data_IF_903795858318
#
_entry.id   IF_903795858318
#
_cell.length_a   1.000
_cell.length_b   1.000
_cell.length_c   1.000
_cell.angle_alpha   90.00
_cell.angle_beta   90.00
_cell.angle_gamma   90.00
#
_symmetry.space_group_name_H-M   'P 1'
#
loop_
_entity.id
_entity.type
_entity.pdbx_description
1 polymer ?
#
# COMPACT_ATOMS: atom_id res chain seq x y z
N UNK A 1 8.01 16.35 -57.43
CA UNK A 1 6.85 16.15 -56.37
C UNK A 1 7.62 16.29 -55.26
N UNK A 2 7.86 17.20 -55.09
CA UNK A 2 8.43 17.48 -53.46
C UNK A 2 7.89 16.74 -52.20
N UNK A 3 8.44 15.59 -51.77
CA UNK A 3 7.95 14.78 -50.92
C UNK A 3 8.19 15.89 -49.26
N UNK A 4 6.79 16.22 -49.07
CA UNK A 4 7.49 17.05 -47.41
C UNK A 4 7.63 16.42 -46.56
N UNK A 5 8.52 16.20 -45.85
CA UNK A 5 8.85 15.78 -44.94
C UNK A 5 7.98 16.49 -43.42
N UNK A 6 6.81 15.24 -43.15
CA UNK A 6 6.00 16.21 -42.21
C UNK A 6 6.64 16.14 -40.97
N UNK A 7 7.76 16.02 -40.86
CA UNK A 7 8.98 16.29 -39.24
C UNK A 7 9.53 18.04 -39.57
N UNK A 8 10.03 18.14 -40.79
CA UNK A 8 10.20 19.29 -40.81
C UNK A 8 9.04 20.65 -40.63
N UNK A 9 9.17 21.02 -39.69
CA UNK A 9 8.47 22.55 -38.68
C UNK A 9 9.57 22.77 -37.76
N UNK A 10 9.48 24.12 -37.59
CA UNK A 10 10.41 24.80 -36.68
C UNK A 10 9.72 23.74 -34.86
N UNK A 11 10.54 23.57 -34.38
CA UNK A 11 10.34 22.59 -32.92
C UNK A 11 10.40 21.23 -33.53
N UNK A 12 9.94 20.94 -34.54
CA UNK A 12 10.14 19.11 -34.53
C UNK A 12 11.63 18.29 -34.59
N UNK A 13 12.66 19.02 -34.36
CA UNK A 13 13.52 18.40 -33.80
C UNK A 13 13.39 17.66 -32.07
N UNK A 14 13.46 16.71 -31.22
CA UNK A 14 13.04 16.52 -29.94
C UNK A 14 14.36 15.97 -29.32
N UNK A 15 15.52 16.87 -29.01
CA UNK A 15 16.61 16.62 -28.06
C UNK A 15 16.73 16.11 -27.51
N UNK A 16 17.55 14.96 -26.53
CA UNK A 16 17.53 14.40 -25.28
C UNK A 16 17.18 15.36 -24.67
N UNK A 17 16.87 14.78 -23.10
CA UNK A 17 16.54 15.81 -22.20
C UNK A 17 18.26 16.16 -21.70
N UNK A 18 19.14 15.82 -21.78
CA UNK A 18 20.54 16.11 -21.66
C UNK A 18 21.32 16.23 -22.49
N UNK A 19 22.88 16.56 -22.81
CA UNK A 19 23.62 16.94 -23.74
C UNK A 19 24.18 15.86 -24.01
N UNK A 20 24.56 15.04 -25.20
CA UNK A 20 24.76 13.67 -24.96
C UNK A 20 26.18 13.65 -25.20
N UNK A 21 26.62 15.24 -25.37
CA UNK A 21 28.58 15.53 -25.66
C UNK A 21 28.91 15.25 -24.33
N UNK A 22 28.17 16.09 -23.24
CA UNK A 22 28.47 15.91 -21.84
C UNK A 22 28.86 14.39 -21.48
N UNK A 23 27.73 13.90 -21.92
CA UNK A 23 27.18 12.36 -21.39
C UNK A 23 28.53 10.93 -21.74
N UNK A 24 29.01 11.42 -23.26
CA UNK A 24 29.83 10.60 -24.16
C UNK A 24 31.19 10.95 -23.53
N UNK A 25 31.11 12.39 -22.91
CA UNK A 25 32.80 12.90 -22.39
C UNK A 25 33.36 11.74 -21.21
N UNK A 26 32.15 12.46 -20.11
CA UNK A 26 31.98 11.87 -19.00
C UNK A 26 31.93 10.43 -18.71
N UNK A 27 31.86 9.51 -20.14
CA UNK A 27 31.77 7.99 -20.07
C UNK A 27 33.24 8.08 -20.23
N UNK A 28 33.69 8.41 -21.57
CA UNK A 28 35.44 8.44 -21.98
C UNK A 28 36.19 8.52 -20.54
N UNK A 29 35.90 9.80 -19.91
CA UNK A 29 36.46 9.96 -18.76
C UNK A 29 36.50 8.60 -17.85
N UNK A 30 35.40 8.29 -17.62
CA UNK A 30 35.31 7.06 -16.57
C UNK A 30 36.52 5.80 -17.09
N UNK A 31 35.97 5.64 -18.51
CA UNK A 31 36.73 4.22 -18.60
C UNK A 31 37.89 4.42 -18.34
N UNK A 32 38.39 5.21 -18.67
CA UNK A 32 40.16 5.36 -18.15
C UNK A 32 40.23 5.29 -16.84
N UNK A 33 39.80 5.13 -15.76
CA UNK A 33 39.10 4.82 -14.52
C UNK A 33 38.87 3.33 -14.57
N UNK A 34 37.94 2.90 -14.95
CA UNK A 34 37.56 1.43 -15.02
C UNK A 34 38.67 0.16 -15.96
N UNK A 35 39.16 0.94 -16.95
CA UNK A 35 40.76 0.18 -17.08
C UNK A 35 41.32 0.16 -15.88
N UNK A 36 41.85 1.28 -16.08
CA UNK A 36 42.75 1.10 -14.82
C UNK A 36 42.73 0.45 -13.25
N UNK A 37 41.12 0.49 -12.77
CA UNK A 37 41.00 -0.42 -11.51
C UNK A 37 40.91 -2.02 -12.40
N UNK A 38 41.11 -2.73 -13.77
CA UNK A 38 41.33 -3.90 -13.86
C UNK A 38 42.78 -4.35 -13.41
N UNK A 39 43.68 -3.56 -13.52
CA UNK A 39 45.17 -3.74 -13.23
C UNK A 39 45.61 -4.08 -11.99
N UNK A 40 44.25 -2.54 -11.08
CA UNK A 40 44.56 -2.62 -9.32
C UNK A 40 43.49 -4.12 -9.05
N UNK A 41 42.70 -4.75 -9.57
CA UNK A 41 42.07 -6.12 -9.39
C UNK A 41 43.49 -7.08 -9.81
N UNK A 42 44.03 -7.78 -10.96
CA UNK A 42 44.70 -8.02 -11.28
C UNK A 42 45.82 -8.47 -10.38
N UNK A 43 46.51 -7.15 -9.96
CA UNK A 43 47.82 -7.06 -8.86
C UNK A 43 47.30 -7.68 -7.81
N UNK A 44 45.95 -8.00 -7.00
CA UNK A 44 45.65 -8.61 -6.17
C UNK A 44 45.88 -8.03 -4.98
N UNK A 45 47.04 -8.84 -4.07
CA UNK A 45 47.21 -9.13 -2.62
C UNK A 45 48.26 -7.41 -2.58
N UNK A 46 48.30 -6.16 -2.16
CA UNK A 46 48.72 -5.17 -1.73
C UNK A 46 50.32 -5.42 -1.09
N UNK A 47 51.43 -5.49 -1.46
CA UNK A 47 52.52 -5.86 -0.52
C UNK A 47 53.48 -4.88 -0.18
N UNK A 48 53.28 -4.04 -0.18
CA UNK A 48 53.26 -2.52 -0.68
C UNK A 48 53.17 -1.28 0.21
N UNK A 49 54.09 0.00 0.90
CA UNK A 49 53.01 1.02 1.23
C UNK A 49 52.92 1.86 0.22
N UNK A 50 53.80 1.69 -0.86
CA UNK A 50 53.55 2.34 -1.57
C UNK A 50 52.30 2.40 -2.95
N UNK A 51 52.63 1.03 -2.94
CA UNK A 51 51.20 0.49 -3.94
C UNK A 51 49.95 0.53 -2.97
N UNK A 52 49.93 0.58 -1.82
CA UNK A 52 48.63 1.29 -0.97
C UNK A 52 48.10 2.87 -1.08
N UNK A 53 49.21 3.27 -1.52
CA UNK A 53 49.39 5.33 -1.60
C UNK A 53 48.53 5.29 -2.35
N UNK A 54 49.27 4.75 -3.78
CA UNK A 54 48.62 4.59 -5.38
C UNK A 54 47.17 4.26 -5.51
N UNK A 55 47.25 3.05 -4.82
CA UNK A 55 45.94 2.55 -4.88
C UNK A 55 45.12 3.42 -4.03
N UNK A 56 45.32 4.05 -3.40
CA UNK A 56 44.19 5.54 -2.18
C UNK A 56 44.15 6.51 -3.17
N UNK A 57 45.23 6.89 -3.72
CA UNK A 57 44.82 7.93 -4.84
C UNK A 57 44.08 7.47 -6.01
N UNK A 58 44.27 6.46 -6.60
CA UNK A 58 43.41 5.88 -7.51
C UNK A 58 41.51 5.83 -6.96
N UNK A 59 41.32 5.54 -6.19
CA UNK A 59 40.30 5.67 -5.37
C UNK A 59 39.68 7.10 -5.38
N UNK A 60 40.27 7.63 -4.94
CA UNK A 60 40.22 9.06 -4.88
C UNK A 60 39.64 9.94 -5.73
N UNK A 61 40.81 9.55 -6.52
CA UNK A 61 40.56 9.87 -8.11
C UNK A 61 38.87 9.54 -8.98
N UNK A 62 38.63 8.53 -8.65
CA UNK A 62 37.65 7.67 -9.15
C UNK A 62 36.13 8.11 -8.30
N UNK A 63 36.24 8.02 -6.93
CA UNK A 63 35.18 8.78 -5.82
C UNK A 63 34.58 10.60 -6.63
N UNK A 64 36.19 11.24 -7.42
CA UNK A 64 35.83 12.43 -7.35
C UNK A 64 35.22 12.54 -8.93
N UNK A 65 35.61 11.48 -9.80
CA UNK A 65 35.31 12.02 -11.29
C UNK A 65 33.65 11.10 -10.82
N UNK A 66 32.98 9.73 -9.92
CA UNK A 66 32.04 10.00 -9.87
C UNK A 66 30.74 10.95 -9.07
N UNK A 67 31.21 12.05 -8.59
CA UNK A 67 31.03 13.55 -7.88
C UNK A 67 30.38 14.03 -8.82
N UNK A 68 32.03 14.46 -10.08
CA UNK A 68 31.16 15.35 -11.00
C UNK A 68 30.32 15.22 -11.86
N UNK A 69 29.95 13.62 -12.18
CA UNK A 69 29.26 12.96 -12.98
C UNK A 69 28.18 12.72 -12.80
N UNK A 70 28.02 13.09 -10.93
CA UNK A 70 26.63 13.42 -10.36
C UNK A 70 26.09 14.68 -10.56
N UNK A 71 27.23 16.06 -10.20
CA UNK A 71 26.82 17.24 -10.47
C UNK A 71 26.50 17.13 -11.86
N UNK A 72 26.69 17.09 -12.74
CA UNK A 72 26.51 16.65 -14.54
C UNK A 72 24.66 16.69 -14.68
N UNK A 73 24.46 15.61 -14.20
CA UNK A 73 23.35 14.95 -14.18
C UNK A 73 22.63 15.76 -12.79
N UNK A 74 22.62 16.10 -12.28
CA UNK A 74 21.39 17.11 -11.01
C UNK A 74 21.98 18.55 -11.95
N UNK A 75 22.74 19.02 -12.61
CA UNK A 75 22.56 20.04 -13.57
C UNK A 75 21.55 20.32 -14.77
N UNK A 76 22.18 18.94 -15.55
CA UNK A 76 20.81 18.76 -16.56
C UNK A 76 19.54 18.15 -16.20
N UNK A 77 19.04 17.64 -15.30
CA UNK A 77 18.01 17.55 -14.41
C UNK A 77 16.84 18.84 -14.01
N UNK A 78 17.80 19.11 -13.37
CA UNK A 78 17.53 20.80 -12.49
C UNK A 78 15.85 21.43 -13.70
N UNK A 79 16.12 22.06 -14.94
CA UNK A 79 15.05 22.41 -15.48
C UNK A 79 13.93 21.98 -15.51
N UNK A 80 13.73 20.55 -15.77
CA UNK A 80 12.94 19.72 -15.81
C UNK A 80 12.32 19.80 -14.58
N UNK A 81 12.82 18.86 -13.66
CA UNK A 81 12.86 19.36 -12.17
C UNK A 81 11.69 20.48 -11.78
N UNK A 82 12.61 21.59 -12.28
CA UNK A 82 11.88 22.71 -11.55
C UNK A 82 10.54 23.39 -12.22
N UNK A 83 10.72 22.83 -13.59
CA UNK A 83 8.70 22.88 -14.86
C UNK A 83 7.84 21.84 -14.13
N UNK A 84 8.28 20.76 -13.62
CA UNK A 84 7.87 19.83 -12.94
C UNK A 84 6.80 20.22 -11.66
N UNK A 85 8.12 21.14 -11.12
CA UNK A 85 7.33 21.73 -9.76
C UNK A 85 6.09 22.96 -10.04
N UNK A 86 6.36 23.67 -11.47
CA UNK A 86 5.62 24.55 -11.58
C UNK A 86 4.32 23.87 -11.91
N UNK A 87 4.53 22.98 -13.11
CA UNK A 87 2.95 22.03 -13.22
C UNK A 87 2.38 21.87 -12.05
N UNK A 88 2.87 21.22 -10.83
CA UNK A 88 2.29 20.94 -9.52
C UNK A 88 2.18 22.20 -9.01
N UNK A 89 2.74 23.14 -8.43
CA UNK A 89 2.40 24.13 -7.89
C UNK A 89 0.93 24.74 -8.67
N UNK A 90 0.66 24.71 -10.11
CA UNK A 90 -0.66 25.39 -10.71
C UNK A 90 -1.86 24.33 -10.33
N UNK A 91 -1.40 23.56 -10.11
CA UNK A 91 -2.65 21.93 -10.19
C UNK A 91 -2.87 21.72 -9.12
N UNK A 92 -1.68 21.93 -8.01
CA UNK A 92 -2.14 21.54 -6.24
C UNK A 92 -3.62 22.45 -5.89
N UNK A 93 -3.48 23.96 -5.63
CA UNK A 93 -4.42 24.73 -5.09
C UNK A 93 -5.77 24.15 -6.21
N UNK A 94 -6.18 23.65 -6.99
CA UNK A 94 -7.54 23.21 -7.82
C UNK A 94 -7.40 21.66 -6.93
N UNK A 95 -6.58 20.68 -7.19
CA UNK A 95 -6.37 19.56 -6.47
C UNK A 95 -6.92 20.32 -4.59
N UNK A 96 -6.52 20.48 -3.99
CA UNK A 96 -6.38 20.77 -2.94
C UNK A 96 -7.76 21.28 -2.41
N UNK A 97 -8.55 21.90 -3.67
CA UNK A 97 -10.46 22.39 -3.31
C UNK A 97 -10.83 21.52 -3.68
N UNK A 98 -10.74 20.51 -4.69
CA UNK A 98 -11.50 19.73 -4.71
C UNK A 98 -11.84 18.49 -3.70
N UNK A 99 -10.51 17.89 -3.33
CA UNK A 99 -10.07 17.30 -2.07
C UNK A 99 -11.14 17.79 -0.89
N UNK A 100 -11.17 18.89 -0.80
CA UNK A 100 -11.69 19.47 0.88
C UNK A 100 -13.20 19.03 0.15
N UNK A 101 -13.75 19.50 -0.66
CA UNK A 101 -14.96 19.51 -1.12
C UNK A 101 -15.39 17.81 -1.37
N UNK A 102 -14.97 17.39 -1.61
CA UNK A 102 -15.34 15.48 -1.73
C UNK A 102 -15.03 15.63 0.28
N UNK A 103 -14.15 15.60 0.90
CA UNK A 103 -13.77 15.47 2.07
C UNK A 103 -14.86 15.92 2.90
N UNK A 104 -15.68 17.05 2.83
CA UNK A 104 -16.59 17.73 3.34
C UNK A 104 -18.07 16.90 2.91
N UNK A 105 -18.10 16.66 1.88
CA UNK A 105 -19.42 16.04 1.40
C UNK A 105 -19.42 14.49 1.80
N UNK A 106 -18.08 13.68 1.42
CA UNK A 106 -18.38 12.51 1.93
C UNK A 106 -18.97 11.37 3.30
N UNK A 107 -19.14 12.74 4.02
CA UNK A 107 -19.44 11.99 5.71
C UNK A 107 -21.01 12.55 5.22
N UNK A 108 -21.61 13.32 4.62
CA UNK A 108 -23.39 13.38 4.51
C UNK A 108 -23.86 12.39 3.75
N UNK A 109 -23.13 12.03 2.91
CA UNK A 109 -23.36 10.09 2.08
C UNK A 109 -23.10 8.98 2.89
N UNK A 110 -21.63 9.19 3.98
CA UNK A 110 -22.23 8.01 4.58
C UNK A 110 -23.11 8.12 5.69
N UNK A 111 -23.11 8.99 6.33
CA UNK A 111 -24.24 9.46 7.61
C UNK A 111 -25.88 9.08 7.25
N UNK A 112 -25.96 9.36 5.64
CA UNK A 112 -27.12 8.77 5.10
C UNK A 112 -27.53 7.46 5.01
N UNK A 113 -26.04 6.78 4.07
CA UNK A 113 -26.02 5.27 3.97
C UNK A 113 -25.93 4.86 5.63
N UNK A 114 -25.70 5.13 6.75
CA UNK A 114 -26.02 4.88 8.25
C UNK A 114 -27.23 4.87 8.66
N UNK A 115 -27.69 5.50 8.42
CA UNK A 115 -29.07 5.80 8.79
C UNK A 115 -30.23 4.44 7.64
N UNK A 116 -29.75 4.37 5.93
CA UNK A 116 -30.17 3.51 5.75
C UNK A 116 -29.95 2.38 5.92
N UNK A 117 -28.66 1.73 6.08
CA UNK A 117 -28.36 0.66 7.35
C UNK A 117 -28.92 0.23 8.31
N UNK A 118 -29.04 1.15 9.14
CA UNK A 118 -29.98 1.06 10.53
C UNK A 118 -31.14 1.02 10.18
N UNK A 119 -32.21 1.52 9.37
CA UNK A 119 -33.42 0.62 8.83
C UNK A 119 -33.39 -0.44 8.26
N UNK A 120 -32.65 -0.67 7.39
CA UNK A 120 -32.58 -1.68 6.81
C UNK A 120 -32.36 -2.96 8.03
N UNK A 121 -31.44 -2.80 8.96
CA UNK A 121 -31.34 -3.39 10.15
C UNK A 121 -32.54 -3.66 10.89
N UNK A 122 -33.47 -2.69 11.19
CA UNK A 122 -34.42 -2.78 11.76
C UNK A 122 -36.03 -3.71 11.20
N UNK A 123 -35.77 -3.22 9.83
CA UNK A 123 -36.60 -3.96 9.13
C UNK A 123 -36.42 -5.91 9.04
N UNK A 124 -34.77 -5.75 9.44
CA UNK A 124 -34.91 -7.35 9.38
C UNK A 124 -34.73 -7.88 10.55
N UNK A 125 -34.55 -7.46 11.46
CA UNK A 125 -35.21 -7.61 13.03
C UNK A 125 -36.22 -8.03 13.11
N UNK A 126 -37.65 -7.34 12.56
CA UNK A 126 -38.84 -7.25 12.77
C UNK A 126 -39.22 -8.49 11.55
N UNK A 127 -38.60 -8.92 10.74
CA UNK A 127 -38.69 -9.71 9.80
C UNK A 127 -38.47 -11.09 10.13
N UNK A 128 -37.19 -11.16 11.01
CA UNK A 128 -36.38 -12.42 11.90
C UNK A 128 -37.77 -12.52 12.80
N UNK A 129 -38.20 -11.40 13.81
CA UNK A 129 -38.96 -12.03 14.97
C UNK A 129 -40.34 -12.45 14.72
N UNK A 130 -40.77 -11.57 13.36
CA UNK A 130 -42.46 -12.51 13.01
C UNK A 130 -42.02 -13.66 12.49
N UNK A 131 -40.94 -14.70 11.67
CA UNK A 131 -40.56 -15.84 11.19
C UNK A 131 -40.28 -16.46 12.30
N UNK A 132 -39.60 -15.76 13.32
CA UNK A 132 -39.39 -16.86 14.46
C UNK A 132 -40.78 -17.00 15.27
N UNK A 133 -41.38 -15.86 15.51
CA UNK A 133 -43.22 -16.24 16.09
C UNK A 133 -43.98 -17.09 15.17
N UNK A 134 -44.04 -16.84 13.71
CA UNK A 134 -44.63 -17.66 12.98
C UNK A 134 -44.33 -19.32 13.09
N UNK A 135 -43.00 -19.67 13.24
CA UNK A 135 -42.90 -20.73 13.60
C UNK A 135 -43.06 -21.47 14.85
N UNK A 136 -42.73 -20.77 15.70
CA UNK A 136 -43.31 -21.13 17.31
C UNK A 136 -44.67 -21.25 17.29
N UNK A 137 -45.47 -20.64 16.59
CA UNK A 137 -47.07 -20.98 16.54
C UNK A 137 -47.26 -22.22 15.83
N UNK A 138 -46.85 -22.25 14.79
CA UNK A 138 -47.18 -23.66 13.44
C UNK A 138 -46.42 -24.96 14.85
N UNK A 139 -45.58 -25.05 14.98
CA UNK A 139 -44.85 -25.90 15.81
C UNK A 139 -46.23 -25.89 16.94
N UNK A 140 -46.14 -24.95 17.75
CA UNK A 140 -47.42 -25.02 18.88
C UNK A 140 -48.88 -25.78 18.02
N UNK A 141 -48.72 -25.88 17.09
CA UNK A 141 -50.32 -25.89 16.53
C UNK A 141 -49.93 -27.42 16.05
N UNK A 142 -49.14 -27.60 15.51
CA UNK A 142 -48.55 -28.85 15.19
C UNK A 142 -48.55 -30.03 16.72
N UNK A 143 -48.09 -29.89 17.51
CA UNK A 143 -48.00 -30.23 19.16
C UNK A 143 -48.99 -30.16 19.51
N UNK A 144 -50.59 -29.65 19.69
CA UNK A 144 -51.78 -29.61 19.76
C UNK A 144 -52.39 -30.53 19.12
N UNK A 145 -52.51 -30.42 17.90
CA UNK A 145 -53.15 -31.47 16.84
C UNK A 145 -52.97 -32.87 16.74
N UNK A 146 -51.15 -32.94 16.78
CA UNK A 146 -50.82 -34.43 17.53
C UNK A 146 -51.12 -34.73 18.81
N UNK A 147 -51.41 -33.95 19.87
CA UNK A 147 -51.67 -34.60 21.20
C UNK A 147 -53.37 -35.05 20.85
N UNK A 148 -54.40 -34.51 19.88
CA UNK A 148 -55.61 -34.91 19.27
C UNK A 148 -56.07 -35.63 18.96
N UNK A 149 -54.80 -35.97 18.07
CA UNK A 149 -55.29 -37.03 16.70
C UNK A 149 -56.03 -36.43 15.90
N UNK A 150 -56.00 -35.11 15.87
CA UNK A 150 -57.10 -34.45 14.91
C UNK A 150 -56.30 -34.08 13.73
N UNK A 151 -56.80 -34.45 12.43
CA UNK A 151 -56.35 -34.97 11.27
C UNK A 151 -57.02 -33.60 10.45
N UNK A 152 -57.80 -32.52 10.62
CA UNK A 152 -57.95 -31.03 10.36
C UNK A 152 -56.44 -29.75 10.89
N UNK A 153 -56.72 -30.12 12.10
CA UNK A 153 -55.65 -29.26 13.34
C UNK A 153 -53.79 -29.48 12.48
N UNK A 154 -53.73 -30.67 12.06
CA UNK A 154 -53.10 -31.63 11.16
C UNK A 154 -52.73 -30.68 10.17
N UNK A 155 -53.77 -30.39 9.11
CA UNK A 155 -53.78 -30.19 7.62
C UNK A 155 -53.26 -28.17 8.07
N UNK A 156 -53.88 -27.75 9.35
CA UNK A 156 -54.08 -26.08 9.24
C UNK A 156 -52.38 -26.02 9.92
N UNK A 157 -51.91 -27.02 10.89
CA UNK A 157 -50.61 -26.75 10.92
C UNK A 157 -49.39 -27.11 10.17
N UNK A 158 -49.60 -27.67 9.08
CA UNK A 158 -48.59 -28.37 8.08
C UNK A 158 -48.46 -26.42 7.26
N UNK A 159 -49.80 -26.32 6.98
CA UNK A 159 -50.33 -24.68 6.51
C UNK A 159 -49.44 -23.71 6.76
N UNK A 160 -49.30 -23.86 8.56
CA UNK A 160 -48.56 -22.49 8.93
C UNK A 160 -47.25 -23.13 9.00
N UNK A 161 -47.11 -24.06 8.96
CA UNK A 161 -45.77 -24.41 9.07
C UNK A 161 -44.52 -23.68 7.20
N UNK A 162 -45.73 -23.91 6.26
CA UNK A 162 -45.17 -23.60 5.01
C UNK A 162 -45.23 -21.84 5.04
N UNK A 163 -46.19 -21.34 5.50
CA UNK A 163 -46.34 -20.05 5.43
C UNK A 163 -44.98 -19.66 6.45
N UNK A 164 -44.79 -19.89 7.61
CA UNK A 164 -43.62 -19.94 8.59
C UNK A 164 -42.24 -19.99 7.44
N UNK A 165 -41.95 -20.56 7.07
CA UNK A 165 -40.77 -21.15 6.32
C UNK A 165 -40.72 -19.92 4.69
N UNK A 166 -41.43 -19.78 4.17
CA UNK A 166 -41.65 -18.14 3.29
C UNK A 166 -41.45 -17.58 3.83
N UNK A 167 -42.28 -17.02 5.03
CA UNK A 167 -41.42 -15.96 5.92
C UNK A 167 -39.83 -15.69 6.42
N UNK A 168 -39.53 -16.96 6.93
CA UNK A 168 -38.08 -17.25 6.69
C UNK A 168 -36.99 -17.17 5.75
N UNK A 169 -37.52 -17.34 4.65
CA UNK A 169 -36.80 -17.52 2.96
C UNK A 169 -36.94 -15.90 2.99
N UNK A 170 -37.55 -15.38 3.10
CA UNK A 170 -37.98 -13.64 2.72
C UNK A 170 -37.09 -12.98 3.54
N UNK A 171 -37.03 -13.20 4.83
CA UNK A 171 -35.97 -12.60 5.49
C UNK A 171 -34.71 -12.84 5.29
N UNK A 172 -34.81 -13.89 4.78
CA UNK A 172 -32.87 -14.79 4.57
C UNK A 172 -32.52 -14.03 2.92
N UNK A 173 -33.56 -13.35 2.33
CA UNK A 173 -33.34 -12.97 1.23
C UNK A 173 -33.18 -11.83 1.28
N UNK A 174 -34.28 -11.16 2.19
CA UNK A 174 -33.84 -9.49 2.76
C UNK A 174 -32.37 -8.91 3.16
N UNK A 175 -31.92 -10.16 4.06
CA UNK A 175 -30.56 -10.24 4.46
C UNK A 175 -29.42 -9.94 3.62
N UNK A 176 -29.81 -10.52 2.67
CA UNK A 176 -28.38 -10.47 1.42
C UNK A 176 -28.62 -8.85 0.64
N UNK A 177 -29.47 -8.17 0.89
CA UNK A 177 -29.54 -6.83 0.33
C UNK A 177 -28.56 -5.95 1.04
N UNK A 178 -28.09 -4.95 0.12
CA UNK A 178 -27.06 -4.15 0.64
C UNK A 178 -28.03 -2.53 0.47
N UNK A 179 -27.56 -1.98 1.45
CA UNK A 179 -27.83 -0.65 1.30
C UNK A 179 -26.66 0.08 0.67
N UNK A 180 -27.58 0.78 -0.33
CA UNK A 180 -26.72 1.35 -1.63
C UNK A 180 -27.12 2.39 -1.96
N UNK A 181 -26.50 3.33 -3.16
CA UNK A 181 -27.16 4.64 -3.56
C UNK A 181 -26.52 4.39 -5.06
N UNK A 182 -27.50 4.65 -5.95
CA UNK A 182 -27.07 4.36 -7.65
C UNK A 182 -26.72 6.05 -7.87
N UNK A 183 -26.32 6.33 -8.74
CA UNK A 183 -26.24 7.78 -9.42
C UNK A 183 -27.51 8.06 -10.51
N UNK A 184 -28.08 9.19 -10.15
CA UNK A 184 -29.27 9.86 -10.71
C UNK A 184 -28.97 10.15 -12.54
N UNK A 185 -27.83 10.10 -12.70
CA UNK A 185 -27.46 10.85 -14.18
C UNK A 185 -26.66 9.88 -14.85
N UNK A 186 -26.16 8.71 -14.19
CA UNK A 186 -25.20 7.28 -14.95
C UNK A 186 -23.70 7.98 -14.91
N UNK A 187 -23.55 9.05 -14.43
CA UNK A 187 -22.13 9.79 -14.59
C UNK A 187 -21.44 9.23 -13.33
N UNK A 188 -22.41 8.86 -12.42
CA UNK A 188 -21.52 7.76 -11.15
C UNK A 188 -21.38 6.35 -11.26
N UNK A 189 -20.78 5.73 -10.28
CA UNK A 189 -21.31 4.45 -9.42
C UNK A 189 -21.72 4.43 -8.72
N UNK A 190 -22.16 3.47 -8.19
CA UNK A 190 -22.83 2.83 -7.10
C UNK A 190 -22.12 3.15 -6.00
N UNK A 191 -22.70 3.84 -4.99
CA UNK A 191 -22.00 4.36 -3.30
C UNK A 191 -22.85 3.17 -2.52
N UNK A 192 -22.07 2.53 -1.68
CA UNK A 192 -22.23 1.51 -0.50
C UNK A 192 -20.82 1.94 0.77
N UNK A 193 -21.52 1.62 1.86
CA UNK A 193 -20.52 1.39 2.76
C UNK A 193 -19.53 0.20 2.49
N UNK A 194 -18.27 0.68 2.91
CA UNK A 194 -17.30 -0.76 3.05
C UNK A 194 -16.49 -0.62 4.44
N UNK A 195 -16.44 -1.94 4.98
CA UNK A 195 -16.08 -2.26 6.35
C UNK A 195 -14.33 -1.94 6.20
N UNK A 196 -14.00 -1.77 7.10
CA UNK A 196 -12.32 -1.62 7.06
C UNK A 196 -11.83 -2.13 8.37
N UNK A 197 -11.34 -3.10 8.48
CA UNK A 197 -10.45 -4.30 9.83
C UNK A 197 -8.92 -2.89 10.29
N UNK A 198 -9.11 -2.42 11.14
CA UNK A 198 -7.40 -1.87 11.33
C UNK A 198 -7.58 -2.46 12.68
N UNK A 199 -6.05 -2.74 12.78
CA UNK A 199 -5.32 -3.46 13.95
C UNK A 199 -4.67 -2.59 14.84
N UNK A 200 -5.45 -2.85 16.05
CA UNK A 200 -4.52 -1.59 17.31
C UNK A 200 -4.01 -2.84 18.44
N UNK A 201 -2.94 -2.13 18.57
CA UNK A 201 -1.98 -3.40 19.56
C UNK A 201 -2.25 -2.61 20.85
N UNK A 202 -3.00 -3.36 21.83
CA UNK A 202 -3.90 -3.25 22.94
C UNK A 202 -2.51 -3.91 23.85
N UNK A 203 -1.85 -4.90 23.76
CA UNK A 203 -1.14 -5.57 24.44
C UNK A 203 0.41 -5.93 23.50
N UNK A 204 1.15 -5.08 24.00
CA UNK A 204 3.08 -5.08 23.01
C UNK A 204 3.38 -6.22 23.10
N UNK A 205 3.74 -7.27 24.21
CA UNK A 205 4.03 -8.46 24.82
C UNK A 205 3.25 -9.51 24.17
N UNK A 206 1.82 -9.38 23.75
CA UNK A 206 1.08 -10.84 23.33
C UNK A 206 1.34 -10.73 21.72
N UNK A 207 1.69 -9.28 21.11
CA UNK A 207 1.27 -9.24 19.75
C UNK A 207 2.76 -9.08 19.26
N UNK A 208 3.83 -8.84 20.08
CA UNK A 208 5.27 -9.30 19.76
C UNK A 208 5.34 -10.85 19.81
N UNK A 209 5.00 -11.72 21.09
CA UNK A 209 4.86 -13.25 20.72
C UNK A 209 4.15 -13.77 19.72
N UNK A 210 3.05 -13.49 19.62
CA UNK A 210 2.53 -13.93 18.32
C UNK A 210 3.20 -13.99 17.03
N UNK A 211 3.45 -12.54 16.36
CA UNK A 211 4.61 -12.39 15.55
C UNK A 211 5.97 -12.59 15.45
N UNK A 212 6.10 -13.28 16.44
CA UNK A 212 7.62 -13.33 16.55
C UNK A 212 8.10 -14.22 15.53
N UNK A 213 8.08 -14.92 15.06
CA UNK A 213 8.39 -15.90 13.75
C UNK A 213 7.73 -15.17 12.40
N UNK A 214 7.60 -13.98 12.60
CA UNK A 214 7.22 -13.29 10.80
C UNK A 214 8.84 -12.17 10.58
N UNK A 215 9.32 -12.76 10.01
CA UNK A 215 10.58 -12.15 8.90
C UNK A 215 10.73 -10.99 8.74
N UNK A 216 9.55 -10.09 9.06
CA UNK A 216 9.70 -8.65 8.71
C UNK A 216 9.77 -8.17 9.83
N UNK A 217 9.48 -8.98 11.07
CA UNK A 217 9.44 -8.52 12.89
C UNK A 217 11.49 -8.48 13.05
N UNK A 218 11.64 -9.49 12.34
CA UNK A 218 13.42 -10.05 12.70
C UNK A 218 14.13 -8.71 12.33
N UNK A 219 13.65 -8.20 10.81
CA UNK A 219 14.26 -7.25 9.94
C UNK A 219 13.99 -6.16 11.06
N UNK A 220 12.75 -6.19 11.52
CA UNK A 220 13.31 -4.83 12.38
C UNK A 220 13.41 -4.31 13.61
N UNK A 221 13.71 -5.84 14.02
CA UNK A 221 14.69 -5.95 15.34
C UNK A 221 16.16 -5.48 15.08
N UNK A 222 16.64 -6.34 13.72
CA UNK A 222 17.89 -5.96 13.02
C UNK A 222 18.06 -4.60 12.76
N UNK A 223 17.39 -4.09 12.28
CA UNK A 223 17.28 -2.53 12.24
C UNK A 223 17.12 -1.84 13.24
N UNK A 224 16.74 -2.11 14.29
CA UNK A 224 16.90 -1.17 15.51
C UNK A 224 18.37 -1.24 16.25
N UNK A 225 19.11 -2.49 16.00
CA UNK A 225 20.09 -2.89 16.39
C UNK A 225 21.32 -2.84 15.66
N UNK A 226 21.19 -2.42 14.11
CA UNK A 226 22.47 -1.47 13.99
C UNK A 226 22.35 -0.23 13.73
N UNK A 227 21.00 0.57 13.66
CA UNK A 227 21.27 1.88 14.72
C UNK A 227 21.55 2.59 15.65
N UNK A 228 21.63 1.55 17.07
CA UNK A 228 22.54 0.91 17.96
C UNK A 228 23.72 1.39 17.76
N UNK A 229 24.55 0.41 16.96
CA UNK A 229 25.48 -0.42 17.05
C UNK A 229 26.21 1.11 16.45
N UNK A 230 25.30 1.94 15.42
CA UNK A 230 25.93 2.94 14.60
C UNK A 230 25.91 4.11 15.78
N UNK A 231 25.47 4.35 16.88
CA UNK A 231 25.80 5.43 17.71
C UNK A 231 26.72 5.37 18.25
N UNK A 232 27.52 6.97 18.30
CA UNK A 232 28.80 7.26 19.30
C UNK A 232 29.03 6.41 20.65
N UNK A 233 28.17 6.19 21.48
CA UNK A 233 28.12 5.55 22.56
C UNK A 233 27.90 4.48 22.99
N UNK A 234 27.58 3.85 21.60
CA UNK A 234 28.08 2.13 21.50
C UNK A 234 29.26 1.61 21.34
N UNK A 235 29.67 0.85 22.37
CA UNK A 235 31.22 0.33 22.31
C UNK A 235 31.17 -1.19 22.21
N UNK A 236 31.37 -1.47 21.11
CA UNK A 236 31.15 -3.11 21.01
C UNK A 236 32.18 -3.85 21.49
N UNK A 237 32.93 -3.66 22.27
CA UNK A 237 33.62 -4.55 22.88
C UNK A 237 33.08 -4.55 23.76
N UNK A 238 32.35 -3.21 24.86
CA UNK A 238 31.86 -3.84 26.07
C UNK A 238 30.73 -4.14 26.18
N UNK A 239 29.81 -3.45 25.28
CA UNK A 239 28.02 -3.59 25.20
C UNK A 239 27.80 -4.56 24.20
N UNK A 240 26.52 -5.31 24.65
CA UNK A 240 25.98 -6.68 24.38
C UNK A 240 24.34 -6.17 24.29
N UNK A 241 23.99 -6.58 22.59
CA UNK A 241 22.34 -6.58 22.74
C UNK A 241 22.22 -8.13 22.88
N UNK A 242 21.13 -8.34 23.47
CA UNK A 242 20.70 -9.59 23.70
C UNK A 242 20.16 -10.68 22.42
N UNK A 243 20.17 -11.51 22.24
CA UNK A 243 20.03 -12.45 21.34
C UNK A 243 20.45 -11.83 19.80
N UNK A 244 21.41 -10.52 19.64
CA UNK A 244 21.95 -9.96 18.25
C UNK A 244 23.65 -10.85 18.35
N UNK A 245 24.14 -11.13 17.85
CA UNK A 245 25.75 -11.43 17.20
C UNK A 245 26.07 -10.35 16.79
N UNK A 246 27.18 -9.33 16.82
CA UNK A 246 27.97 -8.07 16.44
C UNK A 246 28.85 -8.42 16.04
N UNK A 247 29.02 -8.17 14.15
CA UNK A 247 30.07 -8.76 13.63
C UNK A 247 30.59 -7.43 12.91
N UNK A 248 32.00 -7.86 13.55
CA UNK A 248 32.59 -6.25 13.10
C UNK A 248 33.31 -6.88 12.04
N UNK A 249 33.43 -5.75 11.26
CA UNK A 249 33.91 -6.09 9.75
C UNK A 249 35.17 -4.51 9.24
N UNK A 250 36.69 -5.06 9.01
CA UNK A 250 36.69 -3.63 9.00
C UNK A 250 37.49 -3.06 7.45
N UNK A 251 36.63 -2.38 6.72
CA UNK A 251 36.99 -2.23 5.25
C UNK A 251 37.84 -0.57 4.92
N UNK A 252 38.37 -0.63 4.03
CA UNK A 252 38.64 0.92 3.84
C UNK A 252 37.13 1.67 3.10
N UNK A 253 37.41 2.92 3.48
CA UNK A 253 36.86 3.79 3.05
C UNK A 253 36.80 4.76 2.02
#
# INVERSE_FOLDING_TARGET
>A
MTEHNPRAFIGGNNPPPYDPIVVEKLNTEAAGFLDAAAEWIEKGDITSEGDAQLLNDFIAGAKKRKTATDKARAAAKKPHDDAGKAVQAAFKPIITKLESAVSKTSPLLTTWLQKKEAARQEKLRIQHEEARRAQEEADRKAAEAAARNDISGEIDAEAAREEADLMAKDAARAAKSKANVTSATGGGRTASLRTYHTAMVVNVRAAFMHYQENPALAECLRSLADAEIRSKDFDPETMKIPGIEIITDRKAV
#
